data_IF_495878384719
#
_entry.id   IF_495878384719
#
_cell.length_a   1.000
_cell.length_b   1.000
_cell.length_c   1.000
_cell.angle_alpha   90.00
_cell.angle_beta   90.00
_cell.angle_gamma   90.00
#
_symmetry.space_group_name_H-M   'P 1'
#
loop_
_entity.id
_entity.type
_entity.pdbx_description
1 polymer ?
#
# COMPACT_ATOMS: atom_id res chain seq x y z
N UNK A 1 70.69 -68.34 -35.93
CA UNK A 1 70.69 -67.35 -34.44
C UNK A 1 69.44 -66.45 -34.24
N UNK A 2 69.83 -65.14 -35.28
CA UNK A 2 68.50 -64.51 -35.38
C UNK A 2 67.10 -65.29 -35.41
N UNK A 3 66.76 -66.07 -35.73
CA UNK A 3 65.17 -66.90 -35.84
C UNK A 3 65.08 -66.92 -34.22
N UNK A 4 65.52 -67.26 -32.97
CA UNK A 4 66.33 -67.67 -31.61
C UNK A 4 66.12 -66.06 -30.95
N UNK A 5 66.55 -64.81 -31.64
CA UNK A 5 66.22 -63.76 -31.25
C UNK A 5 64.92 -63.02 -31.07
N UNK A 6 64.16 -63.21 -32.33
CA UNK A 6 63.43 -63.05 -33.12
C UNK A 6 62.14 -63.87 -31.62
N UNK A 7 62.50 -64.86 -32.16
CA UNK A 7 61.50 -65.78 -30.79
C UNK A 7 60.98 -65.29 -29.59
N UNK A 8 62.22 -65.01 -29.00
CA UNK A 8 62.40 -64.47 -27.54
C UNK A 8 61.91 -62.69 -27.53
N UNK A 9 61.87 -61.80 -28.81
CA UNK A 9 61.25 -60.54 -28.82
C UNK A 9 59.64 -60.90 -28.31
N UNK A 10 59.41 -61.38 -29.63
CA UNK A 10 57.80 -62.04 -29.52
C UNK A 10 57.42 -62.79 -28.87
N UNK A 11 58.03 -63.60 -27.98
CA UNK A 11 58.21 -64.21 -26.56
C UNK A 11 57.80 -63.40 -25.38
N UNK A 12 58.68 -62.25 -25.41
CA UNK A 12 58.21 -61.43 -24.22
C UNK A 12 57.10 -60.14 -24.49
N UNK A 13 56.73 -60.05 -25.35
CA UNK A 13 55.68 -58.87 -25.53
C UNK A 13 54.10 -58.87 -24.93
N UNK A 14 53.18 -58.06 -24.40
CA UNK A 14 51.61 -58.40 -23.47
C UNK A 14 50.92 -59.00 -25.17
N UNK A 15 50.18 -59.91 -24.37
CA UNK A 15 48.64 -60.15 -25.33
C UNK A 15 48.65 -59.29 -26.66
N UNK A 16 48.34 -57.99 -26.16
CA UNK A 16 47.70 -57.28 -26.99
C UNK A 16 48.91 -56.75 -28.07
N UNK A 17 50.16 -56.61 -27.49
CA UNK A 17 51.48 -56.44 -28.85
C UNK A 17 51.32 -57.40 -29.70
N UNK A 18 50.48 -58.61 -29.47
CA UNK A 18 51.21 -59.86 -30.08
C UNK A 18 50.35 -60.01 -31.11
N UNK A 19 48.86 -59.53 -30.74
CA UNK A 19 47.66 -59.38 -31.45
C UNK A 19 48.10 -57.98 -32.20
N UNK A 20 48.42 -56.95 -32.07
CA UNK A 20 48.65 -55.90 -33.12
C UNK A 20 49.79 -56.23 -34.16
N UNK A 21 51.05 -56.87 -33.44
CA UNK A 21 51.91 -57.65 -34.30
C UNK A 21 50.79 -58.46 -35.68
N UNK A 22 50.48 -59.27 -34.84
CA UNK A 22 49.90 -60.39 -36.28
C UNK A 22 48.46 -60.00 -37.12
N UNK A 23 47.93 -58.73 -37.11
CA UNK A 23 47.05 -57.56 -37.07
C UNK A 23 47.98 -56.98 -38.71
N UNK A 24 49.11 -56.40 -38.19
CA UNK A 24 49.55 -55.48 -38.99
C UNK A 24 50.35 -56.58 -40.27
N UNK A 25 50.58 -57.61 -39.59
CA UNK A 25 51.33 -59.21 -40.61
C UNK A 25 50.32 -59.53 -41.57
N UNK A 26 48.99 -59.47 -41.17
CA UNK A 26 47.69 -59.85 -41.98
C UNK A 26 48.01 -61.50 -41.67
N UNK A 27 48.52 -62.35 -40.48
CA UNK A 27 48.25 -63.49 -39.77
C UNK A 27 47.28 -63.31 -39.96
N UNK A 28 46.65 -65.57 -40.58
CA UNK A 28 45.29 -65.63 -40.21
C UNK A 28 45.49 -66.55 -39.75
N UNK A 29 44.95 -67.09 -38.96
CA UNK A 29 45.01 -68.45 -38.04
C UNK A 29 43.67 -69.33 -38.31
N UNK A 30 43.90 -70.69 -38.56
CA UNK A 30 42.81 -71.67 -39.30
C UNK A 30 42.16 -71.87 -37.48
N UNK A 31 40.83 -71.46 -37.52
CA UNK A 31 40.08 -71.89 -36.68
C UNK A 31 39.73 -70.64 -35.75
N UNK A 32 39.97 -69.76 -36.05
CA UNK A 32 39.96 -68.39 -35.58
C UNK A 32 39.85 -66.99 -36.48
N UNK A 33 38.78 -66.34 -36.04
CA UNK A 33 38.22 -65.40 -37.20
C UNK A 33 38.54 -63.80 -36.57
N UNK A 34 38.95 -63.60 -35.35
CA UNK A 34 39.55 -62.47 -34.92
C UNK A 34 40.45 -62.91 -34.06
N UNK A 35 41.44 -61.94 -33.78
CA UNK A 35 42.82 -62.29 -32.51
C UNK A 35 42.55 -61.78 -31.23
N UNK A 36 41.85 -61.93 -30.94
CA UNK A 36 41.26 -60.84 -29.52
C UNK A 36 41.81 -61.44 -28.15
N UNK A 37 42.78 -60.35 -28.11
CA UNK A 37 43.58 -60.31 -26.72
C UNK A 37 43.01 -60.78 -25.67
N UNK A 38 41.68 -60.37 -25.21
CA UNK A 38 41.17 -60.74 -23.53
C UNK A 38 40.19 -61.91 -23.95
N UNK A 39 40.55 -63.16 -25.19
CA UNK A 39 40.06 -64.55 -24.88
C UNK A 39 40.83 -65.79 -23.92
N UNK A 40 40.37 -66.18 -23.66
CA UNK A 40 40.89 -66.84 -22.60
C UNK A 40 41.98 -68.16 -23.57
N UNK A 41 41.66 -68.77 -24.62
CA UNK A 41 42.43 -68.88 -25.79
C UNK A 41 43.14 -68.28 -26.46
N UNK A 42 43.43 -67.16 -26.30
CA UNK A 42 44.43 -66.57 -27.21
C UNK A 42 45.89 -67.11 -26.63
N UNK A 43 46.60 -67.75 -25.20
CA UNK A 43 47.61 -68.17 -25.41
C UNK A 43 47.95 -69.13 -26.36
N UNK A 44 47.26 -69.78 -26.72
CA UNK A 44 46.75 -71.09 -27.65
C UNK A 44 47.37 -70.89 -28.62
N UNK A 45 46.84 -69.63 -29.31
CA UNK A 45 46.87 -68.49 -30.71
C UNK A 45 48.38 -68.03 -30.55
N UNK A 46 48.31 -67.31 -29.34
CA UNK A 46 49.85 -66.87 -29.34
C UNK A 46 51.22 -67.78 -30.20
N UNK A 47 51.02 -69.27 -29.80
CA UNK A 47 52.10 -69.91 -29.90
C UNK A 47 52.12 -69.80 -31.75
N UNK A 48 51.21 -70.07 -32.00
CA UNK A 48 50.20 -70.43 -33.60
C UNK A 48 50.85 -69.10 -34.32
N UNK A 49 50.89 -67.95 -33.78
CA UNK A 49 50.70 -66.40 -34.46
C UNK A 49 52.40 -66.06 -34.18
N UNK A 50 53.29 -66.39 -33.31
CA UNK A 50 54.59 -66.09 -33.40
C UNK A 50 55.34 -67.17 -34.27
N UNK A 51 55.01 -68.52 -34.45
CA UNK A 51 55.62 -69.16 -35.85
C UNK A 51 55.50 -69.07 -36.77
N UNK A 52 54.06 -68.53 -36.79
CA UNK A 52 53.28 -67.58 -38.14
C UNK A 52 54.25 -66.31 -38.85
N UNK A 53 54.56 -65.96 -38.14
CA UNK A 53 55.54 -64.30 -37.78
C UNK A 53 56.90 -64.56 -38.13
N UNK A 54 57.86 -65.62 -37.75
CA UNK A 54 58.23 -66.86 -37.65
C UNK A 54 58.70 -67.02 -39.18
N UNK A 55 57.96 -67.12 -40.12
CA UNK A 55 58.00 -68.14 -41.36
C UNK A 55 59.06 -67.16 -42.30
N UNK A 56 58.97 -67.89 -43.43
CA UNK A 56 60.00 -67.15 -44.41
C UNK A 56 58.92 -66.29 -45.52
N UNK A 57 57.82 -66.75 -45.25
CA UNK A 57 56.57 -65.42 -45.79
C UNK A 57 56.56 -64.05 -45.24
N UNK A 58 56.88 -64.36 -44.05
CA UNK A 58 56.01 -63.18 -43.15
C UNK A 58 57.64 -62.50 -42.34
N UNK A 59 59.03 -62.99 -42.15
CA UNK A 59 60.00 -62.90 -42.32
C UNK A 59 60.24 -61.10 -41.96
N UNK A 60 60.08 -60.56 -43.69
CA UNK A 60 60.36 -59.64 -44.65
C UNK A 60 59.01 -58.35 -43.83
N UNK A 61 57.94 -58.52 -43.61
CA UNK A 61 57.01 -57.93 -43.14
C UNK A 61 57.36 -57.30 -41.60
N UNK A 62 57.52 -58.69 -40.80
CA UNK A 62 57.94 -58.48 -39.42
C UNK A 62 59.28 -57.74 -39.42
N UNK A 63 60.25 -57.51 -40.08
CA UNK A 63 61.57 -56.49 -39.60
C UNK A 63 60.63 -54.92 -40.58
N UNK A 64 59.63 -54.72 -41.19
CA UNK A 64 58.79 -53.91 -41.83
C UNK A 64 58.65 -53.19 -40.76
N UNK A 65 57.78 -53.94 -39.71
CA UNK A 65 56.59 -53.89 -38.48
C UNK A 65 57.67 -52.98 -37.68
N UNK A 66 59.01 -53.64 -37.12
CA UNK A 66 59.78 -52.63 -36.30
C UNK A 66 60.40 -51.98 -36.62
N UNK A 67 60.65 -51.73 -38.43
CA UNK A 67 61.12 -50.67 -38.76
C UNK A 67 60.18 -49.49 -38.60
N UNK A 68 58.63 -49.57 -39.29
CA UNK A 68 58.05 -48.61 -39.06
C UNK A 68 57.52 -47.92 -37.60
N UNK A 69 58.06 -48.61 -36.40
CA UNK A 69 57.60 -48.33 -35.03
C UNK A 69 59.33 -47.98 -34.98
N UNK A 70 60.34 -47.35 -35.73
CA UNK A 70 61.38 -46.54 -35.67
C UNK A 70 61.54 -45.45 -36.59
N UNK A 71 60.64 -45.32 -37.65
CA UNK A 71 60.35 -44.45 -38.44
C UNK A 71 59.48 -43.28 -37.74
N UNK A 72 58.53 -43.60 -36.73
CA UNK A 72 57.74 -42.57 -36.25
C UNK A 72 58.14 -42.17 -34.92
N UNK A 73 59.26 -42.29 -34.51
CA UNK A 73 60.10 -42.20 -33.25
C UNK A 73 61.67 -41.93 -33.36
N UNK A 74 61.84 -40.59 -33.50
CA UNK A 74 63.24 -40.05 -33.70
C UNK A 74 64.69 -40.74 -32.46
N UNK A 75 63.71 -41.09 -31.18
CA UNK A 75 64.41 -41.31 -30.00
C UNK A 75 65.08 -43.01 -30.32
N UNK A 76 64.61 -43.43 -30.99
CA UNK A 76 64.29 -44.86 -31.42
C UNK A 76 65.52 -45.27 -31.98
N UNK A 77 65.05 -44.32 -33.83
CA UNK A 77 65.72 -44.13 -34.85
C UNK A 77 67.74 -43.90 -34.31
N UNK A 78 68.07 -42.95 -33.67
CA UNK A 78 69.23 -42.82 -33.08
C UNK A 78 69.71 -43.83 -32.29
N UNK A 79 68.83 -45.20 -32.21
CA UNK A 79 69.35 -46.35 -31.43
C UNK A 79 71.08 -47.02 -32.43
N UNK A 80 70.41 -46.89 -33.53
CA UNK A 80 71.00 -47.42 -34.82
C UNK A 80 72.14 -47.01 -35.14
N UNK A 81 73.29 -47.56 -35.33
CA UNK A 81 74.51 -47.10 -35.08
C UNK A 81 75.26 -46.58 -33.90
N UNK A 82 74.93 -46.88 -32.92
CA UNK A 82 75.51 -46.47 -31.80
C UNK A 82 76.72 -47.66 -31.15
N UNK A 83 77.46 -47.62 -30.55
CA UNK A 83 77.95 -48.48 -29.75
C UNK A 83 77.70 -49.86 -28.84
N UNK A 84 77.98 -50.56 -28.74
CA UNK A 84 77.72 -51.84 -27.74
C UNK A 84 77.37 -51.22 -26.44
N UNK A 85 78.60 -50.47 -25.91
CA UNK A 85 78.35 -49.76 -24.69
C UNK A 85 77.76 -49.06 -24.27
N UNK A 86 77.15 -48.13 -25.41
CA UNK A 86 76.25 -47.08 -25.34
C UNK A 86 74.46 -47.92 -25.58
N UNK A 87 74.29 -49.08 -26.15
CA UNK A 87 73.40 -49.75 -26.33
C UNK A 87 72.99 -50.00 -24.66
N UNK A 88 74.06 -50.47 -24.67
CA UNK A 88 73.67 -51.27 -22.40
C UNK A 88 73.33 -50.39 -21.23
N UNK A 89 74.25 -49.15 -21.90
CA UNK A 89 73.77 -48.02 -21.05
C UNK A 89 72.57 -47.39 -21.14
N UNK A 90 71.68 -47.59 -22.37
CA UNK A 90 70.34 -47.30 -22.31
C UNK A 90 69.46 -48.02 -21.94
N UNK A 91 69.49 -49.64 -21.74
CA UNK A 91 69.13 -50.81 -21.42
C UNK A 91 69.07 -50.31 -19.80
N UNK A 92 69.65 -50.03 -19.45
CA UNK A 92 70.14 -49.79 -17.67
C UNK A 92 69.55 -48.64 -17.02
N UNK A 93 70.11 -47.13 -17.60
CA UNK A 93 69.36 -46.18 -17.36
C UNK A 93 68.39 -45.95 -17.81
N UNK A 94 67.96 -45.90 -19.14
CA UNK A 94 67.09 -45.25 -19.69
C UNK A 94 65.00 -45.92 -19.53
N UNK A 95 65.93 -47.05 -19.42
CA UNK A 95 64.56 -48.13 -19.36
C UNK A 95 64.05 -48.57 -20.48
N UNK A 96 64.61 -48.17 -21.51
CA UNK A 96 64.10 -49.03 -22.69
C UNK A 96 64.40 -50.67 -22.32
N UNK A 97 62.86 -50.98 -23.26
CA UNK A 97 62.66 -52.75 -23.06
C UNK A 97 64.08 -53.10 -24.14
N UNK A 98 64.36 -54.51 -23.48
CA UNK A 98 65.45 -55.19 -24.34
C UNK A 98 64.74 -55.86 -25.52
N UNK A 99 63.37 -55.93 -25.29
CA UNK A 99 62.57 -57.05 -27.07
C UNK A 99 62.42 -55.52 -27.73
N UNK A 100 62.60 -54.40 -27.42
CA UNK A 100 62.23 -53.58 -28.50
C UNK A 100 63.57 -52.79 -28.84
N UNK A 101 64.73 -52.64 -28.08
CA UNK A 101 65.97 -52.43 -28.71
C UNK A 101 67.01 -53.68 -29.75
N UNK A 102 66.52 -54.42 -29.57
CA UNK A 102 66.62 -56.08 -30.39
C UNK A 102 65.86 -56.13 -31.56
N UNK A 103 64.57 -55.65 -31.05
CA UNK A 103 63.92 -55.48 -32.62
C UNK A 103 64.52 -54.33 -33.57
N UNK A 104 64.49 -53.40 -33.07
CA UNK A 104 64.84 -51.72 -33.49
C UNK A 104 66.06 -52.22 -34.69
N UNK A 105 67.42 -53.29 -33.77
CA UNK A 105 68.61 -53.32 -34.81
C UNK A 105 68.72 -54.60 -35.56
N UNK A 106 67.62 -55.26 -35.24
CA UNK A 106 67.32 -56.72 -35.94
C UNK A 106 66.72 -56.14 -37.21
N UNK A 107 65.78 -54.87 -37.38
CA UNK A 107 65.42 -54.68 -38.38
C UNK A 107 66.19 -53.58 -39.42
N UNK A 108 67.25 -52.93 -39.48
CA UNK A 108 67.92 -52.49 -39.57
C UNK A 108 68.47 -52.84 -41.32
N UNK A 109 68.75 -52.15 -42.00
CA UNK A 109 69.25 -52.53 -43.52
C UNK A 109 70.97 -52.90 -43.64
N UNK A 110 71.29 -52.48 -42.03
CA UNK A 110 72.97 -52.66 -41.85
C UNK A 110 73.03 -54.02 -41.32
N UNK A 111 74.06 -54.86 -41.90
CA UNK A 111 74.30 -55.96 -41.44
C UNK A 111 75.50 -55.69 -39.86
N UNK A 112 75.92 -54.31 -39.47
CA UNK A 112 76.56 -54.24 -38.16
C UNK A 112 75.71 -54.68 -37.14
N UNK A 113 74.65 -53.68 -37.58
CA UNK A 113 73.49 -53.49 -36.38
C UNK A 113 72.69 -55.35 -35.72
N UNK A 114 72.84 -55.92 -37.16
CA UNK A 114 72.51 -57.24 -37.20
C UNK A 114 73.18 -57.78 -35.70
N UNK A 115 74.64 -57.72 -36.26
CA UNK A 115 76.13 -58.18 -35.61
C UNK A 115 75.80 -57.74 -34.14
N UNK A 116 75.38 -56.45 -33.40
CA UNK A 116 75.49 -55.77 -32.67
C UNK A 116 74.45 -56.35 -31.84
N UNK A 117 72.91 -57.05 -32.68
CA UNK A 117 71.86 -57.30 -31.57
C UNK A 117 71.74 -58.76 -31.13
N UNK A 118 72.81 -59.57 -31.87
CA UNK A 118 73.36 -60.63 -32.11
C UNK A 118 74.17 -61.04 -30.57
N UNK A 119 75.20 -59.70 -30.70
CA UNK A 119 75.72 -59.73 -29.87
C UNK A 119 75.69 -59.34 -28.02
N UNK A 120 74.68 -58.50 -28.02
CA UNK A 120 73.56 -57.83 -26.80
C UNK A 120 73.13 -59.17 -26.18
N UNK A 121 72.09 -59.45 -27.28
CA UNK A 121 71.36 -60.94 -27.05
C UNK A 121 72.28 -61.51 -26.62
N UNK A 122 73.27 -62.13 -26.59
CA UNK A 122 74.39 -63.40 -26.39
C UNK A 122 74.54 -63.01 -24.74
N UNK A 123 75.30 -61.89 -24.46
CA UNK A 123 76.14 -60.88 -23.54
C UNK A 123 74.50 -60.94 -22.25
N UNK A 124 73.78 -60.47 -22.47
CA UNK A 124 72.61 -60.09 -21.81
C UNK A 124 71.81 -62.06 -21.32
N UNK A 125 71.68 -62.61 -22.32
CA UNK A 125 70.96 -64.08 -21.82
C UNK A 125 72.31 -64.93 -21.38
N UNK A 126 73.07 -64.87 -21.12
CA UNK A 126 74.57 -65.39 -20.73
C UNK A 126 74.64 -65.00 -19.12
N UNK A 127 74.42 -63.40 -18.69
CA UNK A 127 73.70 -62.65 -17.55
C UNK A 127 72.70 -63.05 -17.18
N UNK A 128 72.28 -63.84 -18.01
CA UNK A 128 70.10 -63.73 -17.17
C UNK A 128 69.95 -62.73 -16.89
N UNK A 129 69.80 -61.41 -17.71
CA UNK A 129 69.23 -60.47 -17.30
C UNK A 129 68.13 -60.14 -18.21
N UNK A 130 68.17 -60.40 -19.37
CA UNK A 130 67.22 -59.78 -20.14
C UNK A 130 65.68 -59.86 -19.67
N UNK A 131 65.22 -61.47 -19.04
CA UNK A 131 63.91 -60.74 -18.82
C UNK A 131 64.28 -59.81 -17.33
N UNK A 132 64.63 -59.77 -16.42
CA UNK A 132 65.20 -58.98 -15.46
C UNK A 132 64.76 -57.70 -15.85
N UNK A 133 64.95 -57.14 -17.06
CA UNK A 133 65.74 -56.28 -17.41
C UNK A 133 64.13 -55.43 -17.89
N UNK A 134 63.40 -56.70 -18.93
CA UNK A 134 62.18 -56.29 -19.23
C UNK A 134 60.87 -56.27 -18.41
N UNK A 135 61.25 -57.02 -17.29
CA UNK A 135 59.95 -56.73 -15.66
C UNK A 135 60.88 -55.06 -15.20
N UNK A 136 61.79 -54.92 -14.64
CA UNK A 136 62.17 -53.77 -14.08
C UNK A 136 61.27 -52.50 -14.74
N UNK A 137 61.54 -52.42 -16.06
CA UNK A 137 60.73 -51.59 -16.91
C UNK A 137 59.08 -51.34 -16.84
N UNK A 138 58.75 -52.61 -16.67
CA UNK A 138 57.16 -53.02 -15.97
C UNK A 138 56.58 -52.42 -14.87
N UNK A 139 57.31 -52.71 -13.91
CA UNK A 139 57.47 -52.07 -12.38
C UNK A 139 57.55 -50.76 -12.35
N UNK A 140 58.95 -49.89 -12.96
CA UNK A 140 58.68 -48.57 -13.43
C UNK A 140 57.39 -47.59 -13.75
N UNK A 141 57.06 -48.32 -14.81
CA UNK A 141 55.78 -47.91 -15.58
C UNK A 141 54.89 -47.72 -14.60
N UNK A 142 54.55 -48.88 -13.69
CA UNK A 142 53.26 -49.14 -12.87
C UNK A 142 53.33 -48.04 -11.51
N UNK A 143 54.14 -47.75 -10.82
CA UNK A 143 54.63 -47.08 -9.85
C UNK A 143 54.45 -45.47 -10.43
N UNK A 144 54.63 -45.11 -11.40
CA UNK A 144 54.53 -43.50 -11.75
C UNK A 144 52.77 -43.66 -12.12
N UNK A 145 52.28 -44.51 -13.06
CA UNK A 145 51.05 -44.13 -12.95
C UNK A 145 49.83 -44.42 -12.07
N UNK A 146 50.22 -44.99 -10.84
CA UNK A 146 49.72 -44.91 -9.43
C UNK A 146 50.04 -43.45 -8.98
N UNK A 147 51.14 -42.52 -8.73
CA UNK A 147 51.23 -41.93 -8.69
C UNK A 147 50.19 -40.48 -9.25
N UNK A 148 50.43 -40.42 -10.25
CA UNK A 148 49.62 -39.44 -11.45
C UNK A 148 48.40 -39.91 -10.92
N UNK A 149 47.43 -40.83 -10.56
CA UNK A 149 46.24 -41.27 -9.89
C UNK A 149 45.76 -41.09 -8.93
N UNK A 150 46.45 -40.49 -7.65
CA UNK A 150 46.73 -40.47 -6.85
C UNK A 150 46.20 -38.88 -6.53
N UNK A 151 47.36 -38.53 -7.36
CA UNK A 151 47.57 -36.71 -6.96
C UNK A 151 45.60 -36.01 -7.43
N UNK A 152 45.37 -36.61 -9.04
CA UNK A 152 44.23 -36.29 -9.93
C UNK A 152 42.80 -36.69 -8.86
N UNK A 153 42.82 -37.88 -8.02
CA UNK A 153 41.76 -37.74 -6.98
C UNK A 153 42.35 -36.71 -6.45
N UNK A 154 43.01 -36.32 -5.37
CA UNK A 154 42.97 -35.26 -4.72
C UNK A 154 42.45 -33.94 -4.61
N UNK A 155 42.58 -34.15 -6.13
CA UNK A 155 42.43 -32.62 -6.68
C UNK A 155 40.41 -32.70 -7.37
N UNK A 156 40.27 -33.88 -7.44
CA UNK A 156 39.02 -34.53 -7.70
C UNK A 156 38.12 -34.24 -6.52
N UNK A 157 38.57 -34.55 -5.65
CA UNK A 157 38.13 -34.46 -3.98
C UNK A 157 38.02 -33.08 -3.64
N UNK A 158 39.12 -32.06 -3.45
CA UNK A 158 38.80 -31.20 -3.37
C UNK A 158 38.27 -29.94 -3.84
N UNK A 159 37.77 -30.36 -5.52
CA UNK A 159 36.84 -30.03 -6.56
C UNK A 159 35.32 -30.37 -5.91
N UNK A 160 34.96 -31.22 -5.78
CA UNK A 160 33.82 -31.79 -5.16
C UNK A 160 33.62 -31.12 -3.50
N UNK A 161 34.31 -31.28 -2.86
CA UNK A 161 34.24 -30.69 -1.21
C UNK A 161 33.44 -29.08 -1.85
N UNK A 162 34.59 -28.49 -2.61
CA UNK A 162 34.16 -26.81 -2.88
C UNK A 162 32.67 -26.81 -3.68
N UNK A 163 32.36 -27.37 -4.45
CA UNK A 163 31.24 -27.50 -5.59
C UNK A 163 30.10 -27.78 -3.79
N UNK A 164 30.08 -29.40 -2.74
CA UNK A 164 29.12 -29.51 -2.22
C UNK A 164 28.76 -28.30 -1.31
N UNK A 165 29.33 -27.28 -0.71
CA UNK A 165 29.25 -25.80 -0.38
C UNK A 165 28.94 -24.62 -0.87
N UNK A 166 29.11 -24.88 -1.63
CA UNK A 166 28.78 -24.12 -2.88
C UNK A 166 26.90 -24.16 -2.68
N UNK A 167 26.64 -25.63 -3.58
CA UNK A 167 25.16 -26.04 -3.59
C UNK A 167 24.55 -25.90 -2.14
N UNK A 168 25.02 -26.03 -0.67
CA UNK A 168 24.38 -25.73 0.56
C UNK A 168 24.16 -24.47 0.73
N UNK A 169 24.96 -23.45 0.04
CA UNK A 169 24.89 -21.84 0.55
C UNK A 169 23.90 -21.33 -0.65
N UNK A 170 23.50 -22.06 -2.11
CA UNK A 170 22.65 -21.90 -2.69
C UNK A 170 21.15 -22.23 -2.36
N UNK A 171 21.14 -23.60 -1.88
CA UNK A 171 20.24 -24.07 -1.37
C UNK A 171 19.35 -23.07 -0.06
N UNK A 172 20.54 -22.61 0.68
CA UNK A 172 20.11 -21.73 1.86
C UNK A 172 19.34 -20.49 1.56
N UNK A 173 20.18 -19.64 0.42
CA UNK A 173 19.48 -19.22 -0.75
C UNK A 173 18.18 -18.83 -1.50
N UNK A 174 17.62 -19.74 -2.17
CA UNK A 174 16.78 -20.46 -2.44
C UNK A 174 15.84 -20.51 -1.50
N UNK A 175 15.80 -21.35 -0.22
CA UNK A 175 14.87 -21.40 1.03
C UNK A 175 14.32 -19.54 1.48
N UNK A 176 15.41 -19.09 1.68
CA UNK A 176 14.90 -17.87 1.77
C UNK A 176 14.43 -16.77 1.20
N UNK A 177 14.25 -16.95 -0.33
CA UNK A 177 13.51 -15.93 -1.32
C UNK A 177 12.33 -16.96 -1.20
N UNK A 178 12.06 -18.08 -1.38
CA UNK A 178 11.07 -19.40 -1.65
C UNK A 178 9.64 -18.11 -0.16
N UNK A 179 10.01 -18.18 1.48
CA UNK A 179 9.40 -17.76 2.00
C UNK A 179 9.63 -16.63 1.69
N UNK A 180 10.31 -15.00 1.46
CA UNK A 180 10.12 -14.36 0.62
C UNK A 180 8.82 -13.72 -0.20
N UNK A 181 8.88 -14.59 -1.00
CA UNK A 181 7.95 -14.72 -2.26
C UNK A 181 6.49 -14.86 -1.81
N UNK A 182 6.59 -15.99 -0.69
CA UNK A 182 4.93 -16.62 0.00
C UNK A 182 4.65 -15.04 0.67
N UNK A 183 5.74 -14.57 1.37
CA UNK A 183 5.08 -13.03 2.66
C UNK A 183 4.71 -12.29 1.35
N UNK A 184 5.37 -11.90 0.01
CA UNK A 184 5.25 -11.25 -0.64
C UNK A 184 3.70 -11.80 -1.59
N UNK A 185 3.34 -12.50 -1.77
CA UNK A 185 2.09 -13.02 -2.36
C UNK A 185 0.79 -13.12 -1.13
N UNK A 186 0.89 -13.58 0.52
CA UNK A 186 0.07 -13.03 1.50
C UNK A 186 -0.31 -11.61 1.51
N UNK A 187 0.62 -10.54 1.38
CA UNK A 187 0.48 -9.33 1.65
C UNK A 187 -0.04 -8.46 0.27
N UNK A 188 0.24 -9.40 -0.94
CA UNK A 188 -0.44 -8.97 -2.40
C UNK A 188 -2.28 -9.09 -2.17
N UNK A 189 -2.45 -10.56 -1.56
CA UNK A 189 -3.67 -10.93 -1.13
C UNK A 189 -4.64 -10.21 -0.62
N UNK A 190 -3.85 -9.57 1.24
CA UNK A 190 -4.57 -8.67 1.57
C UNK A 190 -4.98 -7.32 0.95
N UNK A 191 -3.87 -6.89 0.36
CA UNK A 191 -3.70 -5.62 0.01
C UNK A 191 -4.91 -5.49 -1.10
N UNK A 192 -4.77 -6.87 -2.13
CA UNK A 192 -6.12 -6.96 -3.05
C UNK A 192 -7.48 -6.57 -2.66
N UNK A 193 -7.40 -7.55 -1.13
CA UNK A 193 -8.52 -7.80 -0.35
C UNK A 193 -9.10 -6.42 0.19
N UNK A 194 -8.23 -5.07 0.78
CA UNK A 194 -8.78 -3.93 1.37
C UNK A 194 -8.97 -2.90 0.56
N UNK A 195 -8.41 -3.36 -0.77
CA UNK A 195 -8.59 -2.32 -2.08
C UNK A 195 -10.15 -2.61 -2.98
N UNK A 196 -10.65 -3.63 -2.52
CA UNK A 196 -11.64 -4.30 -3.14
C UNK A 196 -13.18 -3.75 -2.10
N UNK A 197 -12.62 -3.87 -0.82
CA UNK A 197 -13.89 -3.44 0.46
C UNK A 197 -13.82 -1.65 0.21
N UNK A 198 -13.00 -1.15 0.12
CA UNK A 198 -13.21 0.06 0.20
C UNK A 198 -13.39 0.30 -1.11
N UNK A 199 -12.99 0.46 -2.24
CA UNK A 199 -13.95 0.71 -3.60
C UNK A 199 -15.07 0.19 -4.06
N UNK A 200 -15.56 -0.82 -2.98
CA UNK A 200 -17.20 -1.09 -2.73
C UNK A 200 -17.59 -0.29 -1.71
N UNK A 201 -17.25 0.34 -0.34
CA UNK A 201 -17.53 1.10 0.42
C UNK A 201 -17.92 2.59 -0.29
N UNK A 202 -16.64 3.42 -1.10
CA UNK A 202 -16.63 4.83 -2.20
C UNK A 202 -17.59 4.37 -2.75
N UNK A 203 -18.41 2.99 -3.50
CA UNK A 203 -19.25 2.92 -4.29
C UNK A 203 -20.54 2.92 -3.67
N UNK A 204 -20.56 2.62 -2.44
CA UNK A 204 -22.18 2.79 -1.52
C UNK A 204 -22.30 4.18 -1.22
N UNK A 205 -21.40 4.98 -0.46
CA UNK A 205 -21.12 6.45 0.01
C UNK A 205 -21.27 7.29 -1.60
N UNK A 206 -20.94 7.49 -2.19
CA UNK A 206 -21.41 7.83 -3.43
C UNK A 206 -22.53 7.86 -4.33
N UNK A 207 -23.06 6.44 -3.87
CA UNK A 207 -24.67 6.69 -4.07
C UNK A 207 -25.98 7.33 -3.06
N UNK A 208 -25.28 6.88 -1.72
CA UNK A 208 -25.45 7.68 -0.63
C UNK A 208 -26.07 9.11 -0.98
N UNK A 209 -24.78 9.88 -1.16
CA UNK A 209 -24.14 10.77 -1.45
C UNK A 209 -25.26 11.35 -3.21
N UNK A 210 -25.06 10.75 -4.28
CA UNK A 210 -25.91 10.92 -4.73
C UNK A 210 -27.46 11.22 -4.45
N UNK A 211 -28.26 10.58 -3.73
CA UNK A 211 -29.43 10.10 -3.29
C UNK A 211 -29.90 11.47 -2.25
N UNK A 212 -28.79 11.81 -1.55
CA UNK A 212 -28.88 13.24 -0.42
C UNK A 212 -28.93 14.36 -1.29
N UNK A 213 -28.06 14.50 -2.35
CA UNK A 213 -28.03 15.64 -2.77
C UNK A 213 -29.48 16.03 -4.04
N UNK A 214 -30.25 14.60 -4.24
CA UNK A 214 -31.45 14.52 -5.21
C UNK A 214 -32.54 15.13 -3.98
N UNK A 215 -32.41 14.48 -3.24
CA UNK A 215 -33.84 14.75 -1.57
C UNK A 215 -33.51 15.97 -1.68
N UNK A 216 -31.95 16.57 -1.64
CA UNK A 216 -31.99 18.19 -1.01
C UNK A 216 -32.36 19.29 -2.24
N UNK A 217 -32.09 18.80 -3.16
CA UNK A 217 -32.49 19.45 -4.62
C UNK A 217 -33.81 19.69 -4.73
N UNK A 218 -34.84 18.42 -3.94
CA UNK A 218 -36.19 18.39 -3.94
C UNK A 218 -37.03 19.12 -3.40
N UNK A 219 -36.30 19.38 -2.06
CA UNK A 219 -36.69 20.12 -0.87
C UNK A 219 -36.51 21.98 -1.34
N UNK A 220 -35.27 22.32 -1.67
CA UNK A 220 -34.68 23.44 -2.15
C UNK A 220 -36.29 23.60 -2.91
N UNK A 221 -36.28 23.56 -4.20
CA UNK A 221 -37.79 23.12 -5.11
C UNK A 221 -38.82 23.54 -4.54
N UNK A 222 -39.30 22.91 -3.49
CA UNK A 222 -40.51 22.74 -2.61
C UNK A 222 -40.57 24.03 -2.12
N UNK A 223 -39.39 24.22 -1.09
CA UNK A 223 -39.12 25.45 -0.25
C UNK A 223 -39.20 27.31 -1.11
N UNK A 224 -38.52 27.35 -2.52
CA UNK A 224 -38.40 27.92 -3.25
C UNK A 224 -39.81 28.15 -3.90
N UNK A 225 -40.51 27.07 -3.71
CA UNK A 225 -42.40 27.60 -4.43
C UNK A 225 -43.05 28.01 -3.30
N UNK A 226 -42.74 27.37 -2.30
CA UNK A 226 -43.28 27.85 -0.95
C UNK A 226 -43.15 29.20 -0.59
N UNK A 227 -41.82 29.58 -0.76
CA UNK A 227 -41.63 31.33 -1.06
C UNK A 227 -42.23 31.99 -1.47
N UNK A 228 -42.33 31.64 -2.80
CA UNK A 228 -43.01 32.36 -3.98
C UNK A 228 -44.63 32.44 -3.43
N UNK A 229 -45.21 31.40 -3.28
CA UNK A 229 -46.60 31.25 -2.69
C UNK A 229 -46.95 32.70 -1.72
N UNK A 230 -45.95 32.87 -0.63
CA UNK A 230 -46.28 32.76 0.63
C UNK A 230 -45.45 34.67 0.28
N UNK A 231 -45.02 34.67 -0.57
CA UNK A 231 -44.27 36.11 -1.18
C UNK A 231 -45.95 37.08 -1.78
N UNK A 232 -46.07 36.15 -2.77
CA UNK A 232 -47.51 36.47 -3.51
C UNK A 232 -48.74 36.88 -2.46
N UNK A 233 -48.72 36.12 -1.15
CA UNK A 233 -50.35 36.15 -0.43
C UNK A 233 -49.21 37.58 -0.06
N UNK A 234 -48.49 37.47 0.73
CA UNK A 234 -47.88 38.51 1.53
C UNK A 234 -48.57 39.99 0.70
N UNK A 235 -48.42 40.20 -0.71
CA UNK A 235 -48.51 41.33 -1.69
C UNK A 235 -49.55 41.60 -1.55
N UNK A 236 -50.74 40.63 -1.72
CA UNK A 236 -52.35 40.54 -1.83
C UNK A 236 -52.82 41.27 -0.71
N UNK A 237 -52.67 40.81 0.27
CA UNK A 237 -52.64 40.97 2.09
C UNK A 237 -52.65 42.68 2.02
N UNK A 238 -50.90 43.23 1.61
CA UNK A 238 -50.53 44.73 1.35
C UNK A 238 -51.60 45.18 0.59
N UNK A 239 -51.96 44.68 -0.72
CA UNK A 239 -52.84 45.37 -1.00
C UNK A 239 -54.13 45.65 -0.44
N UNK A 240 -54.61 44.75 0.23
CA UNK A 240 -55.74 44.33 0.89
C UNK A 240 -56.04 45.80 1.99
N UNK A 241 -54.99 45.30 2.99
CA UNK A 241 -54.35 46.44 3.74
C UNK A 241 -54.33 47.92 3.30
N UNK A 242 -53.65 48.24 2.59
CA UNK A 242 -53.47 49.92 1.65
C UNK A 242 -54.98 50.70 1.79
N UNK A 243 -56.14 49.37 0.74
CA UNK A 243 -57.44 49.92 0.53
C UNK A 243 -58.01 49.48 2.02
N UNK A 244 -57.99 48.92 2.49
CA UNK A 244 -58.31 49.44 4.38
C UNK A 244 -58.48 50.39 4.75
N UNK A 245 -56.93 50.52 4.42
CA UNK A 245 -56.42 51.90 5.26
C UNK A 245 -56.82 53.16 4.48
N UNK A 246 -57.20 53.53 3.30
CA UNK A 246 -58.02 53.87 2.27
C UNK A 246 -59.20 54.46 3.16
N UNK A 247 -60.04 53.39 2.97
CA UNK A 247 -61.51 53.53 3.26
C UNK A 247 -61.70 54.22 5.04
N UNK A 248 -60.85 53.43 5.52
CA UNK A 248 -60.90 54.21 7.10
C UNK A 248 -60.14 55.84 7.01
N UNK A 249 -59.73 56.20 6.37
CA UNK A 249 -58.96 57.90 6.35
C UNK A 249 -60.25 58.16 5.36
N UNK A 250 -60.82 57.95 4.45
CA UNK A 250 -62.11 58.68 4.07
C UNK A 250 -63.36 58.60 5.09
N UNK A 251 -64.06 57.25 5.65
CA UNK A 251 -64.86 57.40 6.85
C UNK A 251 -64.09 58.23 8.31
N UNK A 252 -63.06 58.78 8.41
CA UNK A 252 -62.09 59.61 9.71
C UNK A 252 -62.73 60.79 8.67
N UNK A 253 -62.22 61.14 7.73
CA UNK A 253 -62.58 62.58 7.35
C UNK A 253 -64.05 62.58 7.36
N UNK A 254 -64.93 62.04 7.14
CA UNK A 254 -66.38 61.97 6.98
C UNK A 254 -66.70 62.23 8.10
N UNK A 255 -66.53 61.44 9.11
CA UNK A 255 -67.03 61.58 10.77
C UNK A 255 -66.58 62.87 11.44
N UNK A 256 -65.20 63.54 10.87
CA UNK A 256 -64.67 65.04 10.83
C UNK A 256 -65.68 65.92 10.55
N UNK A 257 -66.10 65.59 9.19
CA UNK A 257 -67.00 66.72 8.60
C UNK A 257 -67.98 66.53 9.21
N UNK A 258 -69.08 65.53 9.77
CA UNK A 258 -70.04 65.39 10.52
C UNK A 258 -70.19 65.41 11.49
N UNK A 259 -68.95 65.87 12.61
CA UNK A 259 -68.44 66.39 13.91
C UNK A 259 -68.61 67.71 13.75
N UNK A 260 -67.65 68.63 12.90
CA UNK A 260 -67.66 69.87 12.45
C UNK A 260 -69.29 70.73 12.45
N UNK A 261 -70.46 69.65 11.47
CA UNK A 261 -71.57 70.18 11.52
C UNK A 261 -72.61 70.09 12.67
N UNK A 262 -72.54 68.82 13.34
CA UNK A 262 -73.00 68.79 14.62
C UNK A 262 -72.63 69.77 15.79
N UNK A 263 -71.09 70.16 15.99
CA UNK A 263 -70.97 71.54 16.39
C UNK A 263 -71.10 72.65 16.41
N UNK A 264 -71.38 72.47 14.72
CA UNK A 264 -72.50 74.13 13.96
C UNK A 264 -73.55 74.44 14.86
N UNK A 265 -74.24 72.67 14.57
CA UNK A 265 -75.42 72.99 14.99
C UNK A 265 -75.69 73.10 16.51
N UNK A 266 -75.44 72.82 16.97
CA UNK A 266 -74.87 72.68 18.68
C UNK A 266 -74.92 74.22 19.14
N UNK A 267 -73.75 74.51 18.70
CA UNK A 267 -73.85 76.57 18.19
C UNK A 267 -74.67 76.87 18.14
N UNK A 268 -75.57 77.02 17.41
CA UNK A 268 -76.88 77.79 16.41
C UNK A 268 -77.89 77.19 17.35
N UNK A 269 -77.93 75.65 18.38
CA UNK A 269 -78.80 75.93 18.93
C UNK A 269 -78.52 76.33 20.59
N UNK A 270 -77.35 76.86 21.24
CA UNK A 270 -76.82 77.50 21.90
C UNK A 270 -77.13 78.99 21.61
N UNK A 271 -77.18 79.65 20.41
CA UNK A 271 -77.12 80.80 19.97
C UNK A 271 -78.95 80.91 20.20
N UNK A 272 -79.56 79.84 19.77
CA UNK A 272 -81.45 80.14 19.89
C UNK A 272 -81.83 79.99 21.17
N UNK A 273 -80.58 79.38 21.88
CA UNK A 273 -81.15 78.92 23.60
C UNK A 273 -80.63 80.70 24.71
N UNK A 274 -79.76 81.06 24.00
CA UNK A 274 -79.05 82.35 24.57
C UNK A 274 -79.73 83.51 24.86
N UNK A 275 -81.02 83.61 23.76
CA UNK A 275 -82.14 84.56 24.61
C UNK A 275 -83.02 83.86 25.53
N UNK A 276 -83.00 82.87 25.89
CA UNK A 276 -83.61 82.55 27.20
C UNK A 276 -82.56 81.37 28.26
N UNK A 277 -82.29 81.90 29.50
CA UNK A 277 -82.26 81.86 30.54
C UNK A 277 -80.77 82.08 31.31
N UNK A 278 -81.22 82.92 32.69
CA UNK A 278 -80.27 83.18 33.52
C UNK A 278 -79.73 81.72 34.53
N UNK A 279 -78.50 81.76 35.16
CA UNK A 279 -78.44 81.14 36.11
C UNK A 279 -78.43 80.07 36.66
N UNK A 280 -77.45 79.63 36.74
CA UNK A 280 -77.19 77.93 38.00
C UNK A 280 -75.37 78.19 38.28
N UNK A 281 -76.12 78.51 39.37
CA UNK A 281 -74.84 77.97 40.39
C UNK A 281 -74.44 77.11 41.01
N UNK A 282 -73.05 76.07 40.19
CA UNK A 282 -72.70 75.01 40.13
C UNK A 282 -71.35 75.03 40.77
N UNK A 283 -71.84 74.34 42.23
CA UNK A 283 -70.54 73.62 43.48
C UNK A 283 -69.24 73.70 42.47
N UNK A 284 -68.26 74.14 43.09
CA UNK A 284 -66.73 74.00 42.52
C UNK A 284 -66.44 73.03 43.22
N UNK A 285 -65.82 71.66 42.54
CA UNK A 285 -65.27 70.44 43.57
C UNK A 285 -64.17 69.93 42.65
N UNK A 286 -63.08 70.13 43.68
CA UNK A 286 -61.90 70.00 43.22
C UNK A 286 -61.31 67.81 43.73
N UNK A 287 -61.68 67.22 42.86
CA UNK A 287 -61.49 65.75 43.18
C UNK A 287 -60.02 64.95 43.18
N UNK A 288 -59.38 65.24 43.91
CA UNK A 288 -57.80 64.29 43.76
C UNK A 288 -58.27 62.96 43.55
N UNK A 289 -57.44 62.39 42.40
CA UNK A 289 -57.26 61.14 42.03
C UNK A 289 -58.35 60.79 41.03
N UNK A 290 -58.31 60.00 39.60
CA UNK A 290 -58.76 59.85 38.48
C UNK A 290 -59.43 58.21 38.64
N UNK A 291 -61.22 58.66 38.63
CA UNK A 291 -62.07 57.70 38.71
C UNK A 291 -62.47 56.96 37.87
N UNK A 292 -61.56 57.93 36.35
CA UNK A 292 -61.83 56.45 35.18
C UNK A 292 -62.86 56.24 34.70
N UNK A 293 -63.53 57.18 34.97
CA UNK A 293 -65.50 57.01 34.52
C UNK A 293 -65.95 58.09 34.26
N UNK A 294 -65.94 58.47 33.10
CA UNK A 294 -67.15 59.30 32.63
C UNK A 294 -68.57 59.54 32.92
N UNK A 295 -69.28 58.59 33.79
CA UNK A 295 -70.53 58.51 34.51
C UNK A 295 -70.83 59.77 34.97
N UNK A 296 -69.49 60.30 35.59
CA UNK A 296 -69.72 61.32 36.78
C UNK A 296 -69.53 62.49 36.21
N UNK A 297 -69.38 62.66 34.87
CA UNK A 297 -69.75 63.83 34.03
C UNK A 297 -71.26 64.12 33.76
N UNK A 298 -72.03 63.22 34.17
CA UNK A 298 -73.39 63.24 33.83
C UNK A 298 -74.25 64.24 34.86
N UNK A 299 -73.56 64.35 36.26
CA UNK A 299 -74.13 65.02 37.24
C UNK A 299 -74.18 66.66 37.10
N UNK A 300 -75.08 67.18 36.27
CA UNK A 300 -74.82 68.80 36.60
C UNK A 300 -74.96 69.84 37.62
N UNK A 301 -75.08 69.67 38.73
CA UNK A 301 -74.76 70.30 39.84
C UNK A 301 -73.32 70.54 40.45
N UNK A 302 -72.29 69.84 39.82
CA UNK A 302 -71.40 69.85 40.36
C UNK A 302 -69.79 70.37 39.40
N UNK A 303 -69.61 71.42 39.84
CA UNK A 303 -68.14 71.93 38.60
C UNK A 303 -67.07 70.71 39.12
N UNK A 304 -66.62 69.64 38.36
CA UNK A 304 -65.70 68.51 38.75
C UNK A 304 -64.19 69.23 38.20
N UNK A 305 -63.26 69.62 38.87
CA UNK A 305 -61.94 69.28 38.58
C UNK A 305 -61.24 68.32 39.10
N UNK A 306 -60.97 67.24 38.09
CA UNK A 306 -59.54 66.14 38.32
C UNK A 306 -58.32 66.59 38.12
N UNK A 307 -57.82 66.26 39.81
CA UNK A 307 -56.29 66.35 39.94
C UNK A 307 -55.65 65.01 40.15
N UNK A 308 -54.76 64.14 39.29
CA UNK A 308 -54.15 63.29 39.50
C UNK A 308 -52.63 63.45 41.26
N UNK A 309 -53.04 62.26 41.15
CA UNK A 309 -51.91 62.79 42.65
C UNK A 309 -51.03 62.75 42.37
N UNK A 310 -50.15 62.50 41.12
CA UNK A 310 -48.77 63.55 40.97
C UNK A 310 -48.77 65.21 40.94
N UNK A 311 -50.35 65.40 39.93
CA UNK A 311 -50.24 66.83 39.56
C UNK A 311 -50.84 67.86 41.05
N UNK A 312 -50.89 67.25 42.09
CA UNK A 312 -50.67 67.54 43.55
C UNK A 312 -49.39 68.37 43.78
N UNK A 313 -48.53 68.69 43.74
CA UNK A 313 -46.99 69.31 43.66
C UNK A 313 -47.10 70.29 42.66
N UNK A 314 -47.71 70.74 41.72
CA UNK A 314 -47.42 71.67 40.52
C UNK A 314 -48.38 73.07 41.08
N UNK A 315 -47.88 73.93 40.64
CA UNK A 315 -48.89 75.23 40.56
C UNK A 315 -50.18 74.92 40.15
N UNK A 316 -50.50 74.46 39.28
CA UNK A 316 -52.17 74.00 38.96
C UNK A 316 -52.94 73.02 39.70
N UNK A 317 -52.45 72.41 40.30
CA UNK A 317 -52.79 71.90 41.79
C UNK A 317 -53.12 72.82 43.49
N UNK A 318 -52.41 73.68 43.25
CA UNK A 318 -52.77 75.11 44.18
C UNK A 318 -53.90 75.64 43.59
N UNK A 319 -53.69 76.29 42.63
CA UNK A 319 -54.88 77.02 41.71
C UNK A 319 -56.33 76.28 42.04
N UNK A 320 -56.02 75.21 41.34
CA UNK A 320 -57.44 74.25 41.38
C UNK A 320 -57.49 73.98 42.91
N UNK A 321 -57.14 73.95 44.18
CA UNK A 321 -57.63 73.65 45.25
C UNK A 321 -57.77 75.45 46.16
N UNK A 322 -57.32 75.96 45.51
CA UNK A 322 -57.91 77.57 45.98
C UNK A 322 -59.17 77.74 45.25
N UNK A 323 -59.19 77.82 44.30
CA UNK A 323 -60.82 77.72 43.45
C UNK A 323 -61.80 77.18 43.91
N UNK A 324 -61.64 75.87 44.28
CA UNK A 324 -62.60 74.65 44.96
C UNK A 324 -63.68 75.07 46.21
N UNK A 325 -64.95 75.31 46.32
CA UNK A 325 -65.94 74.92 47.15
C UNK A 325 -65.87 73.84 48.25
N UNK A 326 -65.24 72.69 47.64
CA UNK A 326 -64.99 71.17 48.39
C UNK A 326 -64.18 70.22 47.71
N UNK A 327 -63.31 69.58 48.54
CA UNK A 327 -62.33 68.64 48.22
C UNK A 327 -63.05 67.18 48.38
N UNK A 328 -62.69 66.36 47.21
CA UNK A 328 -62.99 64.83 47.54
C UNK A 328 -61.77 64.09 46.97
N UNK A 329 -61.31 63.01 47.84
CA UNK A 329 -60.30 62.71 48.04
C UNK A 329 -60.89 60.94 47.89
N UNK A 330 -60.23 60.62 46.53
CA UNK A 330 -60.32 59.11 46.52
C UNK A 330 -59.31 58.19 47.01
N UNK A 331 -59.61 58.03 48.33
CA UNK A 331 -58.51 56.85 49.61
C UNK A 331 -57.91 56.01 48.55
N UNK A 332 -58.76 54.58 47.74
CA UNK A 332 -58.56 54.05 46.86
C UNK A 332 -57.46 53.94 45.53
N UNK A 333 -57.55 55.15 45.28
CA UNK A 333 -56.62 55.56 44.14
C UNK A 333 -55.35 56.18 44.46
N UNK A 334 -54.81 56.68 45.63
CA UNK A 334 -53.65 57.85 46.42
C UNK A 334 -52.90 56.69 47.05
N UNK A 335 -51.81 57.04 46.90
CA UNK A 335 -50.40 56.37 47.99
C UNK A 335 -51.40 56.94 49.48
N UNK A 336 -50.56 56.71 50.50
CA UNK A 336 -50.70 57.56 51.60
C UNK A 336 -50.15 58.50 52.21
N UNK A 337 -49.22 58.54 51.54
CA UNK A 337 -48.17 59.08 51.80
C UNK A 337 -48.75 60.54 51.06
N UNK A 338 -49.12 61.07 50.05
CA UNK A 338 -49.88 62.43 49.40
C UNK A 338 -51.17 61.97 50.44
N UNK A 339 -52.27 61.07 50.95
CA UNK A 339 -53.37 61.29 51.46
C UNK A 339 -52.94 62.23 52.45
N UNK A 340 -51.90 61.87 53.38
CA UNK A 340 -51.45 62.88 54.31
C UNK A 340 -50.86 63.86 54.16
N UNK A 341 -50.82 64.28 52.97
CA UNK A 341 -50.12 65.87 53.06
C UNK A 341 -51.41 66.67 52.18
N UNK A 342 -52.36 65.58 51.34
CA UNK A 342 -53.66 66.68 50.99
C UNK A 342 -54.39 66.99 52.21
N UNK A 343 -54.29 66.02 53.93
CA UNK A 343 -55.01 66.41 54.67
C UNK A 343 -54.34 67.10 55.34
N UNK A 344 -52.99 68.20 55.22
CA UNK A 344 -52.35 68.90 55.86
C UNK A 344 -52.33 70.29 55.06
N UNK A 345 -52.80 70.18 53.85
CA UNK A 345 -52.56 71.60 53.26
C UNK A 345 -54.28 72.21 53.05
N UNK A 346 -55.51 71.09 53.40
CA UNK A 346 -56.37 71.26 53.43
C UNK A 346 -57.21 71.61 54.82
N UNK A 347 -56.64 71.66 55.58
CA UNK A 347 -57.37 71.62 56.57
C UNK A 347 -58.36 72.46 57.32
N UNK A 348 -58.57 73.81 56.36
CA UNK A 348 -59.82 74.49 56.03
C UNK A 348 -61.04 74.97 55.19
N UNK A 349 -60.93 73.43 54.64
CA UNK A 349 -61.92 73.32 53.56
C UNK A 349 -62.64 72.19 54.09
N UNK A 350 -63.99 72.02 53.69
CA UNK A 350 -65.09 70.98 53.36
C UNK A 350 -64.63 69.62 52.42
N UNK A 351 -63.72 68.53 53.15
CA UNK A 351 -62.94 67.52 52.53
C UNK A 351 -63.73 66.52 52.54
N UNK A 352 -64.12 65.75 51.57
CA UNK A 352 -64.71 64.66 51.82
C UNK A 352 -63.70 62.99 51.20
N UNK A 353 -63.80 62.03 51.53
CA UNK A 353 -63.14 60.86 52.28
C UNK A 353 -63.93 59.14 51.20
N UNK A 354 -63.71 59.40 50.23
CA UNK A 354 -64.57 57.77 49.52
C UNK A 354 -63.16 56.94 49.75
N UNK A 355 -63.69 55.74 50.06
CA UNK A 355 -62.93 54.58 50.07
C UNK A 355 -63.50 53.44 49.34
N UNK A 356 -64.01 53.47 48.20
CA UNK A 356 -64.79 52.91 47.32
C UNK A 356 -65.18 53.69 46.22
N UNK A 357 -65.54 53.41 45.03
CA UNK A 357 -66.12 54.11 43.81
C UNK A 357 -67.26 54.07 43.80
N UNK A 358 -68.16 53.14 44.62
CA UNK A 358 -69.75 53.32 44.92
C UNK A 358 -69.94 53.71 46.22
N UNK A 359 -69.02 54.72 46.84
CA UNK A 359 -69.39 55.72 47.75
C UNK A 359 -69.58 57.10 47.14
N UNK A 360 -68.72 57.61 46.49
CA UNK A 360 -68.63 58.51 45.44
C UNK A 360 -70.13 58.57 44.64
N UNK A 361 -70.43 57.83 44.23
CA UNK A 361 -71.74 57.50 43.06
C UNK A 361 -72.41 57.42 44.07
N UNK A 362 -72.74 57.31 45.34
CA UNK A 362 -73.48 57.36 46.55
C UNK A 362 -74.04 59.12 46.69
N UNK A 363 -72.94 59.38 47.22
CA UNK A 363 -72.66 60.94 47.72
C UNK A 363 -73.16 61.71 46.16
N UNK A 364 -72.91 61.66 45.46
CA UNK A 364 -73.34 62.20 43.94
C UNK A 364 -75.04 61.88 43.90
N UNK A 365 -75.36 60.68 43.70
CA UNK A 365 -77.01 60.69 44.04
C UNK A 365 -77.69 60.82 44.81
N UNK A 366 -76.87 61.30 46.06
CA UNK A 366 -77.93 61.92 47.10
C UNK A 366 -77.84 63.31 47.32
N UNK A 367 -76.65 63.89 46.39
CA UNK A 367 -76.54 65.93 45.97
C UNK A 367 -77.91 65.68 45.18
N UNK A 368 -78.62 65.09 44.63
CA UNK A 368 -79.11 65.14 43.54
C UNK A 368 -80.57 65.41 44.09
N UNK A 369 -81.09 65.36 45.36
CA UNK A 369 -82.17 65.79 45.69
C UNK A 369 -82.09 67.00 46.41
#
# INVERSE_FOLDING_TARGET
MEKKIWKWILDTFPDDGIANIADNLMIKIKGFRQLNPQQANFKMVRNRIIKEALSQKNSKKLYHFFDSIVEDRSEIESLRGKSIEELLQVLEEEGLYPSILLGVLLSSEDEEDHGKAQEIYIKLKEEEKLDLLEKQVDEKLANERDADVQETLDELEKGLKTALKEIERLEKKLKKLEQKNEELKTKEASSQASLKNERKEWKTEKKAFQQEIQSLKAEMGSVRNDRKSASAEKEEIHKKMAKQTETVKLKDEEINRLHARVLKLETDLENQNNQNKSGNDKIKVTMIGDPYSSRLLKYNKFELTILKGSEFQEEKGQTALDHADQVWLLTYKIPRSVQKRVKSVVKNKQTKEFTTFADLEDHMLKGMF
#
